data_IF_211005809684
#
_entry.id   IF_211005809684
#
_cell.length_a   1.000
_cell.length_b   1.000
_cell.length_c   1.000
_cell.angle_alpha   90.00
_cell.angle_beta   90.00
_cell.angle_gamma   90.00
#
_symmetry.space_group_name_H-M   'P 1'
#
loop_
_entity.id
_entity.type
_entity.pdbx_description
1 polymer ?
#
# COMPACT_ATOMS: atom_id res chain seq x y z
N UNK A 1 -40.87 33.56 22.81
CA UNK A 1 -39.42 33.51 22.76
C UNK A 1 -38.76 32.02 22.38
N UNK A 2 -38.84 31.82 21.30
CA UNK A 2 -38.28 30.90 21.22
C UNK A 2 -36.78 30.71 21.03
N UNK A 3 -35.57 29.91 21.93
CA UNK A 3 -34.29 29.43 22.33
C UNK A 3 -34.06 28.57 20.77
N UNK A 4 -33.84 29.03 19.86
CA UNK A 4 -32.84 28.23 18.96
C UNK A 4 -31.31 27.74 19.67
N UNK A 5 -31.66 26.42 20.22
CA UNK A 5 -30.69 25.67 20.47
C UNK A 5 -30.11 25.13 18.88
N UNK A 6 -28.90 26.07 18.63
CA UNK A 6 -28.32 25.69 17.81
C UNK A 6 -27.27 24.17 17.80
N UNK A 7 -27.72 23.61 17.07
CA UNK A 7 -26.94 21.69 17.52
C UNK A 7 -25.77 21.88 16.61
N UNK A 8 -24.37 21.63 17.70
CA UNK A 8 -23.34 21.43 17.01
C UNK A 8 -23.43 20.48 16.12
N UNK A 9 -22.99 20.29 14.89
CA UNK A 9 -22.46 19.66 14.13
C UNK A 9 -21.58 18.67 14.57
N UNK A 10 -21.47 17.70 15.10
CA UNK A 10 -20.53 16.64 15.17
C UNK A 10 -19.60 16.22 13.50
N UNK A 11 -18.37 17.61 13.84
CA UNK A 11 -17.76 17.28 13.37
C UNK A 11 -17.26 16.52 12.66
N UNK A 12 -17.58 15.68 11.32
CA UNK A 12 -17.02 14.18 10.41
C UNK A 12 -15.79 13.85 10.98
N UNK A 13 -15.37 13.12 11.37
CA UNK A 13 -14.10 12.62 12.23
C UNK A 13 -13.26 12.47 10.46
N UNK A 14 -11.93 12.91 10.52
CA UNK A 14 -11.27 12.85 9.27
C UNK A 14 -10.83 11.29 9.14
N UNK A 15 -11.01 10.79 7.64
CA UNK A 15 -10.17 9.75 7.44
C UNK A 15 -9.05 9.54 7.47
N UNK A 16 -8.63 8.06 8.03
CA UNK A 16 -7.17 8.17 7.89
C UNK A 16 -6.71 6.88 7.14
N UNK A 17 -5.64 6.93 6.29
CA UNK A 17 -4.58 6.43 5.55
C UNK A 17 -3.55 5.79 6.22
N UNK A 18 -3.03 4.27 5.97
CA UNK A 18 -2.12 3.77 6.77
C UNK A 18 -1.32 3.48 5.41
N UNK A 19 0.08 4.06 5.21
CA UNK A 19 0.47 3.32 4.31
C UNK A 19 2.11 2.96 4.54
N UNK A 20 2.37 1.78 4.22
CA UNK A 20 3.78 1.30 4.47
C UNK A 20 4.59 1.45 3.41
N UNK A 21 5.70 1.88 3.74
CA UNK A 21 7.00 1.83 2.94
C UNK A 21 6.89 3.12 2.33
N UNK A 22 6.14 4.60 3.10
CA UNK A 22 5.64 5.65 2.33
C UNK A 22 6.32 6.85 2.16
N UNK A 23 8.18 6.67 2.42
CA UNK A 23 8.74 7.91 2.83
C UNK A 23 9.01 7.89 1.43
N UNK A 24 9.43 7.05 0.13
CA UNK A 24 9.39 7.43 -1.72
C UNK A 24 8.73 6.64 -2.48
N UNK A 25 9.07 6.69 -3.39
CA UNK A 25 8.23 5.97 -4.68
C UNK A 25 6.91 5.99 -4.49
N UNK A 26 6.50 4.87 -5.13
CA UNK A 26 5.07 4.84 -5.04
C UNK A 26 4.17 4.89 -3.90
N UNK A 27 4.99 4.78 -2.69
CA UNK A 27 4.08 4.47 -1.33
C UNK A 27 3.91 6.54 -0.56
N UNK A 28 5.40 7.02 -1.52
CA UNK A 28 5.01 8.44 -0.94
C UNK A 28 3.54 8.75 -1.78
N UNK A 29 3.95 8.62 -3.44
CA UNK A 29 2.83 9.37 -4.29
C UNK A 29 1.57 8.58 -3.36
N UNK A 30 1.26 7.52 -3.28
CA UNK A 30 0.35 6.90 -2.62
C UNK A 30 -0.89 7.90 -1.14
N UNK A 31 0.40 8.50 -0.30
CA UNK A 31 0.21 9.07 0.74
C UNK A 31 -0.07 10.43 0.30
N UNK A 32 0.72 11.32 -0.77
CA UNK A 32 0.54 12.19 -1.20
C UNK A 32 -1.08 12.62 -1.73
N UNK A 33 -1.03 11.36 -2.79
CA UNK A 33 -2.97 11.55 -3.50
C UNK A 33 -4.07 11.45 -2.79
N UNK A 34 -3.50 10.61 -1.22
CA UNK A 34 -4.78 10.37 -0.31
C UNK A 34 -4.81 11.52 0.42
N UNK A 35 -3.72 12.33 1.23
CA UNK A 35 -3.25 13.75 1.19
C UNK A 35 -4.01 14.54 0.59
N UNK A 36 -4.13 14.76 -0.56
CA UNK A 36 -5.01 15.59 -1.38
C UNK A 36 -6.45 15.36 -1.32
N UNK A 37 -7.16 14.34 -1.35
CA UNK A 37 -8.28 13.69 -1.18
C UNK A 37 -8.88 13.97 0.35
N UNK A 38 -7.96 14.63 0.85
CA UNK A 38 -8.57 15.07 2.77
C UNK A 38 -8.26 13.93 3.75
N UNK A 39 -7.61 12.83 3.19
CA UNK A 39 -7.33 11.89 4.36
C UNK A 39 -6.12 12.42 5.19
N UNK A 40 -6.18 12.16 6.71
CA UNK A 40 -5.35 12.25 7.28
C UNK A 40 -4.20 10.95 7.07
N UNK A 41 -2.95 10.88 7.24
CA UNK A 41 -2.18 10.25 6.72
C UNK A 41 -0.90 10.03 7.27
N UNK A 42 -1.21 8.45 7.83
CA UNK A 42 -0.01 7.90 8.36
C UNK A 42 1.14 7.18 7.62
N UNK A 43 2.38 7.21 7.58
CA UNK A 43 3.54 6.92 6.32
C UNK A 43 4.32 5.93 7.87
N UNK A 44 4.65 4.43 6.78
CA UNK A 44 5.58 3.87 8.31
C UNK A 44 7.32 3.82 7.08
N UNK A 45 8.42 3.70 7.83
CA UNK A 45 9.27 3.90 6.78
C UNK A 45 10.27 2.56 7.96
N UNK A 46 10.95 2.55 7.59
CA UNK A 46 12.49 1.48 7.99
C UNK A 46 13.51 2.25 8.56
N UNK A 47 14.06 2.76 7.15
CA UNK A 47 15.57 3.61 7.29
C UNK A 47 16.06 4.82 7.26
N UNK A 48 15.14 5.30 6.24
CA UNK A 48 15.37 6.39 5.83
C UNK A 48 14.19 7.41 6.35
N UNK A 49 15.09 8.18 7.62
CA UNK A 49 14.20 9.37 8.30
C UNK A 49 13.77 10.68 7.80
N UNK A 50 14.81 10.95 7.60
CA UNK A 50 15.23 12.59 6.83
C UNK A 50 14.15 11.97 5.41
N UNK A 51 13.89 11.06 4.72
CA UNK A 51 13.20 10.93 3.89
C UNK A 51 11.54 10.74 3.79
N UNK A 52 11.54 10.11 5.28
CA UNK A 52 10.08 9.93 5.86
C UNK A 52 9.27 11.91 6.14
N UNK A 53 10.74 12.37 7.14
CA UNK A 53 10.18 13.57 7.58
C UNK A 53 9.54 14.46 5.95
N UNK A 54 10.74 14.58 5.32
CA UNK A 54 9.99 15.62 4.10
C UNK A 54 8.95 15.12 3.41
N UNK A 55 8.76 13.57 3.31
CA UNK A 55 7.22 13.23 2.82
C UNK A 55 6.07 13.35 3.97
N UNK A 56 6.09 13.82 4.97
CA UNK A 56 5.05 14.21 6.35
C UNK A 56 5.08 15.24 6.05
N UNK A 57 6.25 16.38 5.51
CA UNK A 57 6.12 18.14 5.78
C UNK A 57 5.04 17.90 4.27
N UNK A 58 5.58 17.32 3.12
CA UNK A 58 4.57 17.73 1.85
C UNK A 58 3.38 17.25 2.14
N UNK A 59 2.44 15.98 3.09
CA UNK A 59 1.59 16.10 2.94
C UNK A 59 1.02 17.08 4.23
N UNK A 60 1.43 17.71 5.02
CA UNK A 60 1.02 18.51 5.56
C UNK A 60 0.71 19.88 5.10
N UNK A 61 1.05 19.99 4.14
CA UNK A 61 1.22 21.34 3.15
C UNK A 61 -0.60 21.19 2.12
N UNK A 62 -1.29 20.06 2.28
CA UNK A 62 -1.90 19.86 2.05
C UNK A 62 -3.47 20.46 2.94
N UNK A 63 -3.23 20.58 4.20
CA UNK A 63 -4.12 20.87 5.27
C UNK A 63 -4.50 19.87 6.30
N UNK A 64 -3.76 18.78 5.94
CA UNK A 64 -4.46 16.92 6.43
C UNK A 64 -3.07 17.03 7.84
N UNK A 65 -3.61 16.03 8.89
CA UNK A 65 -2.77 15.65 10.07
C UNK A 65 -2.00 14.28 9.46
N UNK A 66 -0.39 14.43 9.62
CA UNK A 66 0.23 13.09 9.03
C UNK A 66 1.76 12.76 10.11
N UNK A 67 1.89 11.93 10.67
CA UNK A 67 2.69 11.47 11.21
C UNK A 67 3.54 9.92 10.25
N UNK A 68 5.45 10.22 10.65
CA UNK A 68 5.90 9.02 9.90
C UNK A 68 5.78 7.88 11.46
N UNK A 69 6.18 6.33 11.19
CA UNK A 69 6.24 6.00 12.13
C UNK A 69 7.53 4.71 12.02
N UNK A 70 8.71 4.74 12.56
CA UNK A 70 9.79 3.82 12.41
C UNK A 70 9.45 2.60 13.14
N UNK A 71 9.12 1.47 11.69
CA UNK A 71 9.56 -0.06 12.03
C UNK A 71 10.13 -0.63 10.97
N UNK A 72 10.34 -2.08 10.96
CA UNK A 72 10.79 -2.82 10.02
C UNK A 72 9.56 -3.78 10.17
N UNK A 73 8.39 -3.89 9.35
CA UNK A 73 7.11 -4.26 8.73
C UNK A 73 7.51 -6.14 8.82
N UNK A 74 8.49 -6.48 8.07
CA UNK A 74 9.17 -8.05 8.38
C UNK A 74 9.59 -8.39 10.15
N UNK A 75 9.69 -7.32 10.75
CA UNK A 75 9.13 -7.46 12.26
C UNK A 75 7.99 -7.67 12.77
N UNK A 76 7.35 -9.22 13.58
CA UNK A 76 6.14 -8.82 14.02
C UNK A 76 5.88 -7.97 14.84
N UNK A 77 6.73 -8.17 16.18
CA UNK A 77 6.95 -7.68 17.51
C UNK A 77 7.02 -6.00 16.92
N UNK A 78 7.76 -5.57 16.43
CA UNK A 78 7.50 -4.52 16.28
C UNK A 78 6.50 -3.46 15.20
N UNK A 79 5.76 -4.51 14.23
CA UNK A 79 4.90 -4.22 13.55
C UNK A 79 3.53 -3.85 14.87
N UNK A 80 3.44 -5.09 15.39
CA UNK A 80 2.26 -4.82 16.37
C UNK A 80 2.45 -3.77 17.68
N UNK A 81 3.07 -3.28 17.99
CA UNK A 81 3.56 -2.35 19.38
C UNK A 81 3.39 -1.11 18.05
N UNK A 82 3.86 -0.78 16.90
CA UNK A 82 3.72 0.67 16.15
C UNK A 82 1.99 0.27 15.50
N UNK A 83 1.40 -0.34 15.10
CA UNK A 83 0.10 -0.71 15.06
C UNK A 83 -0.56 -0.24 15.77
N UNK A 84 -0.51 -0.87 17.15
CA UNK A 84 -1.40 -0.45 18.48
C UNK A 84 -0.99 1.00 18.34
N UNK A 85 -0.20 1.83 18.51
CA UNK A 85 0.33 3.33 18.94
C UNK A 85 -0.74 3.87 17.94
N UNK A 86 -0.66 3.63 16.47
CA UNK A 86 -1.11 4.28 15.74
C UNK A 86 -2.93 4.15 15.58
N UNK A 87 -3.36 2.90 16.00
CA UNK A 87 -4.93 2.73 16.38
C UNK A 87 -5.12 3.79 17.48
N UNK A 88 -4.39 4.03 18.70
CA UNK A 88 -4.77 4.50 19.89
C UNK A 88 -4.82 5.96 19.31
N UNK A 89 -3.49 6.26 18.99
CA UNK A 89 -3.65 7.77 18.26
C UNK A 89 -4.97 8.33 17.89
N UNK A 90 -5.29 7.70 16.57
CA UNK A 90 -5.97 8.10 15.78
C UNK A 90 -7.75 7.58 15.40
N UNK A 91 -7.71 6.53 16.39
CA UNK A 91 -8.91 5.82 16.98
C UNK A 91 -9.59 5.40 15.29
N UNK A 92 -8.91 5.31 14.08
CA UNK A 92 -9.82 4.84 12.84
C UNK A 92 -8.17 4.65 11.97
N UNK A 93 -8.74 3.81 10.76
CA UNK A 93 -7.84 3.53 9.71
C UNK A 93 -9.31 3.41 8.64
N UNK A 94 -9.35 3.91 7.86
CA UNK A 94 -10.04 3.69 6.64
C UNK A 94 -9.20 3.16 5.39
N UNK A 95 -8.13 3.50 5.13
CA UNK A 95 -7.36 3.20 3.87
C UNK A 95 -6.26 2.19 4.76
N UNK A 96 -5.89 1.11 4.01
CA UNK A 96 -4.74 0.57 4.42
C UNK A 96 -3.93 0.08 3.07
N UNK A 97 -2.63 0.70 2.72
CA UNK A 97 -1.89 0.73 1.46
C UNK A 97 -0.53 -0.04 2.01
N UNK A 98 -0.77 -1.45 1.49
CA UNK A 98 0.32 -2.46 1.87
C UNK A 98 1.44 -2.59 0.65
N UNK A 99 2.44 -1.31 1.08
CA UNK A 99 2.85 -0.87 0.13
C UNK A 99 4.22 -1.78 0.29
N UNK A 100 5.16 -1.32 1.61
CA UNK A 100 6.34 -1.82 1.84
C UNK A 100 7.09 -2.87 0.66
N UNK A 101 8.20 -3.28 0.50
CA UNK A 101 8.73 -4.31 -0.15
C UNK A 101 9.85 -4.48 -0.41
N UNK A 102 10.90 -5.09 -0.81
CA UNK A 102 12.46 -5.23 -1.07
C UNK A 102 12.13 -6.56 -2.25
N UNK A 103 13.36 -6.22 -3.00
CA UNK A 103 13.82 -7.38 -3.99
C UNK A 103 15.22 -7.68 -3.72
N UNK A 104 15.53 -9.03 -3.94
CA UNK A 104 16.41 -9.81 -3.68
C UNK A 104 17.50 -10.79 -4.34
N UNK A 105 17.18 -10.24 -6.06
CA UNK A 105 17.09 -11.06 -7.15
C UNK A 105 18.49 -11.88 -7.32
N UNK A 106 18.21 -12.96 -8.01
CA UNK A 106 19.08 -14.07 -7.96
C UNK A 106 18.69 -15.48 -8.96
N UNK A 107 19.41 -16.32 -9.54
CA UNK A 107 18.80 -17.32 -10.24
C UNK A 107 18.78 -18.22 -9.25
N UNK A 108 17.73 -18.96 -9.32
CA UNK A 108 17.13 -19.76 -8.43
C UNK A 108 18.15 -20.50 -7.70
N UNK A 109 19.15 -21.38 -8.67
CA UNK A 109 20.66 -22.42 -8.29
C UNK A 109 21.38 -21.50 -7.29
N UNK A 110 20.94 -20.20 -7.18
CA UNK A 110 22.33 -19.63 -6.35
C UNK A 110 21.58 -17.83 -5.46
N UNK A 111 20.08 -18.80 -5.40
CA UNK A 111 19.34 -18.18 -4.06
C UNK A 111 19.31 -18.37 -2.79
N UNK A 112 20.05 -17.51 -1.77
CA UNK A 112 20.24 -17.60 -0.81
C UNK A 112 18.86 -18.25 0.12
N UNK A 113 19.08 -18.93 1.60
CA UNK A 113 17.30 -18.95 2.30
C UNK A 113 17.24 -17.96 3.08
N UNK A 114 18.47 -16.72 3.18
CA UNK A 114 18.37 -15.17 3.92
C UNK A 114 17.34 -14.10 2.89
N UNK A 115 18.05 -14.42 0.94
CA UNK A 115 17.28 -13.46 0.24
C UNK A 115 15.79 -14.02 -0.22
N UNK A 116 15.31 -15.26 0.17
CA UNK A 116 14.03 -15.80 0.09
C UNK A 116 13.64 -15.65 1.73
N UNK A 117 14.03 -16.04 2.34
CA UNK A 117 13.29 -15.06 3.88
C UNK A 117 13.07 -13.98 4.02
N UNK A 118 14.31 -13.02 3.32
CA UNK A 118 14.23 -11.42 3.53
C UNK A 118 12.92 -10.89 2.52
N UNK A 119 12.68 -11.58 1.13
CA UNK A 119 11.71 -11.26 0.59
C UNK A 119 10.38 -11.62 1.01
N UNK A 120 10.28 -12.81 1.28
CA UNK A 120 9.17 -13.26 1.56
C UNK A 120 8.42 -12.85 3.13
N UNK A 121 9.05 -12.40 4.07
CA UNK A 121 9.07 -11.50 5.41
C UNK A 121 8.48 -10.10 5.01
N UNK A 122 9.46 -9.41 4.29
CA UNK A 122 9.27 -8.25 3.99
C UNK A 122 7.92 -7.87 3.00
N UNK A 123 7.69 -8.69 1.95
CA UNK A 123 6.57 -8.84 1.01
C UNK A 123 5.22 -9.13 0.83
N UNK A 124 4.83 -9.82 2.06
CA UNK A 124 4.01 -11.26 2.08
C UNK A 124 3.89 -11.30 3.69
N UNK A 125 4.61 -11.49 4.19
CA UNK A 125 3.94 -11.85 5.85
C UNK A 125 3.70 -10.63 6.39
N UNK A 126 4.63 -8.89 6.41
CA UNK A 126 4.27 -8.21 6.63
C UNK A 126 2.93 -7.73 6.24
N UNK A 127 2.29 -8.05 5.20
CA UNK A 127 1.21 -8.13 4.68
C UNK A 127 -0.28 -8.44 5.79
N UNK A 128 0.24 -9.43 5.99
CA UNK A 128 -0.30 -10.13 7.22
C UNK A 128 -0.28 -9.84 9.05
N UNK A 129 1.26 -9.20 9.19
CA UNK A 129 1.07 -8.70 10.39
C UNK A 129 0.90 -6.95 10.49
N UNK A 130 0.57 -6.41 9.47
CA UNK A 130 0.02 -4.88 9.27
C UNK A 130 -1.59 -4.83 9.15
N UNK A 131 -1.87 -6.29 8.53
CA UNK A 131 -3.84 -6.40 8.25
C UNK A 131 -4.24 -6.90 9.11
N UNK A 132 -3.71 -7.48 10.15
CA UNK A 132 -4.78 -8.43 11.24
C UNK A 132 -5.39 -7.21 12.26
N UNK A 133 -4.13 -6.37 12.67
CA UNK A 133 -5.05 -5.39 14.00
C UNK A 133 -5.55 -4.54 13.31
N UNK A 134 -5.45 -4.10 11.79
CA UNK A 134 -5.93 -3.06 11.19
C UNK A 134 -7.61 -3.31 10.82
N UNK A 135 -7.44 -4.99 10.69
CA UNK A 135 -8.64 -5.72 10.10
C UNK A 135 -9.86 -5.38 11.18
N UNK A 136 -9.05 -6.01 12.40
CA UNK A 136 -10.03 -6.09 13.98
C UNK A 136 -10.38 -4.88 13.83
N UNK A 137 -9.99 -3.14 13.71
CA UNK A 137 -10.26 -2.32 13.97
C UNK A 137 -11.47 -2.25 12.79
N UNK A 138 -11.41 -2.05 11.72
CA UNK A 138 -12.30 -1.95 10.49
C UNK A 138 -13.56 -2.60 10.28
N UNK A 139 -13.36 -3.65 10.84
CA UNK A 139 -14.74 -4.29 11.64
C UNK A 139 -15.54 -4.00 12.53
N UNK A 140 -14.50 -2.82 13.20
CA UNK A 140 -15.83 -2.27 14.30
C UNK A 140 -15.95 -1.75 13.58
N UNK A 141 -15.54 -0.78 12.78
CA UNK A 141 -15.90 0.69 12.19
C UNK A 141 -17.00 -0.14 10.93
N UNK A 142 -17.32 -1.39 10.59
CA UNK A 142 -17.91 -1.56 9.72
C UNK A 142 -17.74 -0.73 8.42
N UNK A 143 -16.46 -0.76 7.94
CA UNK A 143 -16.14 0.27 6.72
C UNK A 143 -14.00 -0.08 6.65
N UNK A 144 -13.88 0.24 5.16
CA UNK A 144 -12.37 -0.04 5.28
C UNK A 144 -12.11 -0.17 3.85
N UNK A 145 -11.19 -0.28 3.31
CA UNK A 145 -10.30 -0.09 2.09
C UNK A 145 -9.05 -0.69 2.34
N UNK A 146 -8.47 -2.07 1.83
CA UNK A 146 -7.49 -2.59 1.84
C UNK A 146 -6.76 -2.94 0.34
N UNK A 147 -5.70 -2.24 0.22
CA UNK A 147 -4.87 -2.32 -1.11
C UNK A 147 -3.62 -3.24 -0.83
N UNK A 148 -3.22 -3.81 -1.71
CA UNK A 148 -2.03 -5.00 -1.23
C UNK A 148 -1.00 -4.54 -2.75
N UNK A 149 -0.48 -4.29 -2.59
CA UNK A 149 1.16 -3.88 -3.82
C UNK A 149 1.12 -4.99 -4.38
N UNK A 150 0.79 -5.47 -5.12
CA UNK A 150 1.63 -6.92 -5.91
C UNK A 150 2.43 -6.54 -6.77
N UNK A 151 2.53 -7.13 -8.19
CA UNK A 151 3.27 -6.84 -9.05
C UNK A 151 3.09 -7.41 -10.32
N UNK A 152 2.80 -6.85 -11.69
CA UNK A 152 3.09 -8.13 -13.27
C UNK A 152 3.83 -9.13 -12.70
N UNK A 153 4.90 -9.00 -12.19
CA UNK A 153 6.23 -10.28 -11.70
C UNK A 153 5.15 -11.77 -11.00
N UNK A 154 4.64 -10.54 -10.34
CA UNK A 154 3.39 -11.70 -9.10
C UNK A 154 2.22 -12.44 -9.95
N UNK A 155 1.91 -12.47 -11.12
CA UNK A 155 1.01 -12.39 -12.09
C UNK A 155 1.56 -13.57 -12.88
N UNK A 156 2.74 -12.88 -13.73
CA UNK A 156 3.20 -14.06 -14.47
C UNK A 156 5.04 -15.10 -14.19
N UNK A 157 5.47 -14.18 -13.38
CA UNK A 157 6.74 -14.57 -12.84
C UNK A 157 7.45 -13.79 -13.81
N UNK A 158 9.13 -13.54 -13.23
CA UNK A 158 10.32 -13.35 -13.48
C UNK A 158 11.72 -14.22 -13.45
N UNK A 159 12.31 -14.95 -14.84
CA UNK A 159 13.34 -15.31 -14.65
C UNK A 159 14.40 -14.58 -13.26
N UNK A 160 14.81 -15.16 -12.11
CA UNK A 160 15.98 -14.71 -11.16
C UNK A 160 15.18 -13.73 -9.92
N UNK A 161 13.95 -13.62 -10.34
CA UNK A 161 12.72 -13.10 -8.90
C UNK A 161 11.77 -13.96 -8.35
N UNK A 162 11.96 -15.69 -8.42
CA UNK A 162 11.98 -16.75 -7.90
C UNK A 162 10.80 -16.09 -6.11
N UNK A 163 11.71 -15.49 -5.50
CA UNK A 163 11.02 -15.06 -3.92
C UNK A 163 10.20 -14.27 -3.96
N UNK A 164 10.40 -13.30 -4.88
CA UNK A 164 9.61 -12.06 -5.42
C UNK A 164 8.23 -12.47 -6.10
N UNK A 165 8.58 -13.41 -7.00
CA UNK A 165 7.14 -13.86 -7.67
C UNK A 165 6.37 -14.47 -6.89
N UNK A 166 6.71 -15.43 -5.91
CA UNK A 166 6.53 -16.13 -4.79
C UNK A 166 5.82 -14.82 -3.74
N UNK A 167 6.18 -14.35 -3.15
CA UNK A 167 5.93 -13.24 -2.13
C UNK A 167 4.22 -12.70 -3.03
N UNK A 168 4.45 -12.23 -4.55
CA UNK A 168 3.53 -11.03 -5.06
C UNK A 168 1.91 -11.78 -5.62
N UNK A 169 2.60 -13.20 -5.77
CA UNK A 169 1.57 -13.89 -6.17
C UNK A 169 0.58 -14.73 -4.73
N UNK A 170 1.18 -14.27 -3.89
CA UNK A 170 0.71 -14.72 -2.65
C UNK A 170 -0.27 -13.95 -2.07
N UNK A 171 0.46 -12.22 -2.26
CA UNK A 171 -0.46 -11.35 -2.36
C UNK A 171 -1.27 -11.41 -2.82
N UNK A 172 -1.69 -11.46 -3.70
CA UNK A 172 -3.17 -11.89 -4.94
C UNK A 172 -4.25 -13.14 -3.75
N UNK A 173 -3.16 -14.36 -3.75
CA UNK A 173 -4.20 -15.17 -3.11
C UNK A 173 -5.23 -14.53 -1.47
N UNK A 174 -4.23 -13.88 -0.78
CA UNK A 174 -4.41 -13.08 0.57
C UNK A 174 -5.18 -12.38 -0.16
N UNK A 175 -5.05 -11.44 -0.65
CA UNK A 175 -6.62 -10.32 -1.13
C UNK A 175 -7.76 -11.06 -1.76
N UNK A 176 -7.55 -11.97 -2.43
CA UNK A 176 -8.83 -12.69 -2.78
C UNK A 176 -9.84 -13.33 -1.34
N UNK A 177 -8.64 -14.10 -0.78
CA UNK A 177 -9.48 -14.17 0.46
C UNK A 177 -9.77 -13.49 1.49
N UNK A 178 -8.83 -12.57 2.07
CA UNK A 178 -9.32 -11.44 2.82
C UNK A 178 -11.32 -10.66 2.15
N UNK A 179 -10.92 -10.21 0.98
CA UNK A 179 -12.38 -9.92 0.38
C UNK A 179 -13.23 -10.78 0.58
N UNK A 180 -13.68 -11.96 0.44
CA UNK A 180 -14.37 -12.69 0.78
C UNK A 180 -15.14 -12.92 2.24
N UNK A 181 -14.21 -12.61 3.05
CA UNK A 181 -14.29 -12.99 4.61
C UNK A 181 -15.01 -11.90 5.23
N UNK A 182 -14.44 -10.49 4.51
CA UNK A 182 -14.60 -8.97 5.16
C UNK A 182 -15.68 -8.39 4.25
N UNK A 183 -15.88 -9.12 3.40
CA UNK A 183 -17.01 -8.20 2.69
C UNK A 183 -18.31 -8.02 3.21
N UNK A 184 -18.64 -8.79 4.03
CA UNK A 184 -20.43 -8.84 5.17
C UNK A 184 -19.65 -7.54 5.90
N UNK A 185 -18.74 -7.01 6.23
CA UNK A 185 -18.83 -6.03 7.16
C UNK A 185 -18.19 -4.59 6.42
N UNK A 186 -18.39 -4.80 5.24
CA UNK A 186 -18.37 -3.29 4.30
C UNK A 186 -16.27 -3.23 4.62
N UNK A 187 -16.36 -3.44 4.01
CA UNK A 187 -14.01 -3.60 4.12
C UNK A 187 -13.86 -4.28 2.52
N UNK A 188 -13.49 -4.03 1.47
CA UNK A 188 -12.94 -4.22 0.36
C UNK A 188 -11.87 -4.74 0.37
N UNK A 189 -10.96 -5.14 -0.21
CA UNK A 189 -9.55 -5.17 -0.35
C UNK A 189 -9.44 -5.65 -1.74
N UNK A 190 -8.32 -5.18 -2.28
CA UNK A 190 -7.77 -5.36 -3.61
C UNK A 190 -6.52 -5.13 -3.98
N UNK A 191 -5.98 -6.08 -4.91
CA UNK A 191 -4.74 -5.90 -5.25
C UNK A 191 -4.30 -5.04 -6.19
N UNK A 192 -3.24 -4.30 -6.46
CA UNK A 192 -2.67 -3.44 -7.84
C UNK A 192 -1.54 -4.35 -7.81
N UNK A 193 -1.35 -4.53 -9.34
CA UNK A 193 0.00 -5.31 -10.00
C UNK A 193 0.88 -4.58 -11.08
N UNK A 194 1.50 -3.62 -10.41
CA UNK A 194 2.31 -2.18 -11.38
C UNK A 194 2.93 -3.51 -12.29
N UNK A 195 3.09 -2.72 -13.13
CA UNK A 195 4.38 -3.04 -14.76
C UNK A 195 5.76 -2.21 -14.37
N UNK A 196 6.30 -1.40 -14.95
CA UNK A 196 7.63 -1.01 -15.07
C UNK A 196 7.27 0.58 -14.92
N UNK A 197 7.77 0.53 -13.30
CA UNK A 197 7.14 2.41 -12.83
C UNK A 197 8.15 2.91 -12.85
N UNK A 198 8.61 3.98 -12.70
CA UNK A 198 9.60 4.96 -12.74
C UNK A 198 10.02 5.17 -11.34
N UNK A 199 10.94 4.74 -10.94
CA UNK A 199 11.20 4.63 -9.31
C UNK A 199 12.84 4.93 -9.16
N UNK A 200 13.60 4.82 -7.28
CA UNK A 200 14.75 4.10 -7.46
C UNK A 200 14.70 2.55 -7.38
N UNK A 201 14.17 2.14 -7.36
CA UNK A 201 14.36 0.61 -8.32
C UNK A 201 14.29 0.11 -9.42
N UNK A 202 14.15 0.91 -9.90
CA UNK A 202 13.61 1.30 -11.74
C UNK A 202 15.10 1.51 -12.79
N UNK A 203 15.60 2.66 -11.83
CA UNK A 203 16.41 4.00 -12.40
C UNK A 203 17.48 3.27 -13.43
N UNK A 204 18.40 2.22 -12.61
CA UNK A 204 19.60 1.76 -13.31
C UNK A 204 18.93 0.96 -14.52
N UNK A 205 18.02 0.80 -15.12
CA UNK A 205 17.12 -0.28 -15.83
C UNK A 205 17.58 0.64 -17.37
N UNK A 206 17.91 -0.71 -18.05
CA UNK A 206 18.04 -0.01 -19.38
C UNK A 206 16.66 0.06 -19.95
N UNK A 207 15.63 1.20 -19.67
CA UNK A 207 14.03 1.36 -20.27
C UNK A 207 14.03 1.31 -21.89
N UNK A 208 15.05 1.24 -22.39
CA UNK A 208 14.72 1.42 -24.31
C UNK A 208 14.22 -0.40 -24.34
N UNK A 209 14.71 -1.24 -23.73
CA UNK A 209 14.53 -3.00 -23.86
C UNK A 209 13.29 -3.02 -23.28
N UNK A 210 12.44 -2.52 -22.56
CA UNK A 210 11.26 -2.56 -21.73
C UNK A 210 10.14 -1.66 -22.63
N UNK A 211 10.42 -0.43 -22.86
CA UNK A 211 9.20 0.36 -23.65
C UNK A 211 8.81 -0.13 -24.94
N UNK A 212 9.79 -0.92 -25.48
CA UNK A 212 9.02 -1.59 -27.02
C UNK A 212 7.94 -2.77 -26.30
N UNK A 213 8.17 -3.29 -24.91
CA UNK A 213 7.08 -4.62 -25.18
C UNK A 213 5.74 -4.00 -24.45
N UNK A 214 5.94 -2.28 -23.95
CA UNK A 214 4.64 -1.91 -23.25
C UNK A 214 4.08 -1.69 -25.04
N UNK A 215 2.09 -1.75 -24.71
CA UNK A 215 1.72 -0.82 -25.12
C UNK A 215 1.69 0.77 -25.54
N UNK A 216 1.43 1.01 -24.47
CA UNK A 216 1.58 2.48 -24.05
C UNK A 216 2.71 3.04 -24.16
N UNK A 217 3.76 2.28 -24.67
CA UNK A 217 5.49 2.85 -25.04
C UNK A 217 5.91 3.89 -24.36
N UNK A 218 5.28 3.54 -22.83
CA UNK A 218 6.37 4.29 -21.63
C UNK A 218 6.43 3.59 -20.75
N UNK A 219 7.27 3.93 -19.20
CA UNK A 219 6.96 3.45 -18.38
C UNK A 219 6.07 4.06 -17.68
N UNK A 220 5.32 3.39 -16.58
CA UNK A 220 4.55 4.04 -15.63
C UNK A 220 4.96 4.79 -14.78
N UNK A 221 4.55 6.13 -14.43
CA UNK A 221 4.55 6.99 -13.11
C UNK A 221 3.94 6.61 -12.04
N UNK A 222 4.40 7.06 -10.48
CA UNK A 222 4.07 6.79 -9.64
C UNK A 222 2.96 7.23 -9.33
N UNK A 223 2.61 8.03 -10.09
CA UNK A 223 1.54 8.27 -9.56
C UNK A 223 0.28 7.90 -10.59
N UNK A 224 0.77 7.63 -11.65
CA UNK A 224 -0.92 6.32 -12.43
C UNK A 224 -1.02 5.29 -11.47
N UNK A 225 -0.10 4.68 -10.15
CA UNK A 225 -0.31 3.97 -9.30
C UNK A 225 -0.97 4.46 -8.17
N UNK A 226 -0.99 5.97 -8.08
CA UNK A 226 -1.31 6.25 -6.52
C UNK A 226 -2.79 6.81 -6.36
N UNK A 227 -3.32 7.16 -8.41
CA UNK A 227 -4.40 7.77 -9.04
C UNK A 227 -5.57 6.33 -8.98
N UNK A 228 -5.05 5.53 -9.47
CA UNK A 228 -5.66 3.83 -8.90
C UNK A 228 -5.60 3.36 -7.87
N UNK A 229 -4.81 3.99 -5.99
CA UNK A 229 -5.20 2.95 -5.42
C UNK A 229 -6.26 4.59 -4.64
N UNK A 230 -6.29 5.90 -4.54
CA UNK A 230 -7.26 6.74 -4.49
C UNK A 230 -8.64 6.62 -5.34
N UNK A 231 -9.25 6.21 -6.66
CA UNK A 231 -9.97 5.16 -6.63
C UNK A 231 -10.50 3.88 -6.30
N UNK A 232 -9.48 3.09 -6.03
CA UNK A 232 -10.00 2.01 -5.02
C UNK A 232 -10.56 2.05 -3.40
N UNK A 233 -9.81 3.38 -2.82
CA UNK A 233 -10.26 3.86 -1.70
C UNK A 233 -11.52 4.41 -1.93
N UNK A 234 -11.68 5.26 -2.83
CA UNK A 234 -12.81 6.15 -2.58
C UNK A 234 -14.46 5.66 -3.85
N UNK A 235 -13.93 5.43 -5.02
CA UNK A 235 -14.92 5.60 -6.08
C UNK A 235 -15.10 4.29 -6.31
N UNK A 236 -14.19 3.09 -6.15
CA UNK A 236 -14.50 1.99 -6.64
C UNK A 236 -15.32 0.67 -5.38
N UNK A 237 -16.50 1.62 -4.51
CA UNK A 237 -17.22 0.43 -3.73
C UNK A 237 -18.10 -0.45 -4.27
N UNK A 238 -18.20 -0.75 -5.20
CA UNK A 238 -18.09 -2.38 -5.79
C UNK A 238 -17.21 -3.25 -6.30
N UNK A 239 -16.12 -2.89 -6.20
CA UNK A 239 -14.78 -3.66 -6.70
C UNK A 239 -13.86 -4.09 -5.16
N UNK A 240 -14.18 -5.53 -5.62
CA UNK A 240 -13.34 -5.92 -4.27
C UNK A 240 -13.02 -7.52 -4.76
N UNK A 241 -11.71 -8.24 -4.13
CA UNK A 241 -11.03 -9.31 -4.63
C UNK A 241 -10.53 -9.21 -5.67
N UNK A 242 -10.15 -8.25 -6.46
CA UNK A 242 -9.35 -8.10 -7.71
C UNK A 242 -8.11 -7.71 -7.76
N UNK A 243 -7.45 -7.91 -8.94
CA UNK A 243 -5.92 -7.47 -9.04
C UNK A 243 -6.04 -6.94 -10.23
N UNK A 244 -5.46 -5.27 -10.17
CA UNK A 244 -5.90 -4.47 -11.15
C UNK A 244 -4.44 -4.27 -11.43
N UNK A 245 -4.21 -4.75 -13.18
CA UNK A 245 -2.48 -4.14 -13.77
C UNK A 245 -2.69 -2.63 -14.05
N UNK A 246 -1.83 -2.31 -13.85
CA UNK A 246 -1.20 -0.92 -14.10
C UNK A 246 0.32 -0.60 -14.59
N UNK A 247 0.11 -1.36 -16.08
CA UNK A 247 1.44 -1.63 -16.58
C UNK A 247 1.38 -1.43 -17.79
N UNK A 248 0.47 -0.32 -18.41
CA UNK A 248 0.30 0.09 -19.57
C UNK A 248 0.25 -1.01 -20.73
N UNK A 249 -0.43 -2.35 -20.63
CA UNK A 249 -0.84 -3.21 -20.91
C UNK A 249 0.27 -3.93 -21.73
N UNK A 250 1.33 -4.04 -20.79
CA UNK A 250 2.44 -5.15 -20.43
C UNK A 250 2.16 -6.68 -20.52
N UNK A 251 1.07 -6.95 -20.23
CA UNK A 251 0.33 -7.84 -19.99
C UNK A 251 -1.29 -8.14 -20.01
N UNK A 252 -1.48 -8.25 -21.25
CA UNK A 252 -2.99 -8.94 -22.02
C UNK A 252 -2.91 -9.97 -22.39
#
# INVERSE_FOLDING_TARGET
>A
MGVNVSGSSMGATTKVALITGGSRGIGKACALELARAGYDVVINYAGNEAAADETVKEIKAFGVESAAYKFDVSNKEETAAAIAQIIEKYGRIDVLVNNAGITRDGLFIRMTDENWDAVINTNLSSAFYVSNPVVKLMMKQRSGAIINMSSVVGVYGNAGQANYSAAKSGLIGFTKSLAKELGSRGIRVNAIAPGFINTDMTKDLDTSKFTDFIPLKRMGEVEDIAKTVRFLAEDGTYITGQVIGVDGGLVI
#
